data_IF_506022354830
#
_entry.id   IF_506022354830
#
_cell.length_a   1.000
_cell.length_b   1.000
_cell.length_c   1.000
_cell.angle_alpha   90.00
_cell.angle_beta   90.00
_cell.angle_gamma   90.00
#
_symmetry.space_group_name_H-M   'P 1'
#
loop_
_entity.id
_entity.type
_entity.pdbx_description
1 polymer ?
#
# COMPACT_ATOMS: atom_id res chain seq x y z
N UNK A 1 -49.61 107.79 -34.61
CA UNK A 1 -50.42 107.69 -33.08
C UNK A 1 -50.09 106.06 -32.87
N UNK A 2 -49.47 105.89 -32.25
CA UNK A 2 -49.29 106.01 -29.96
C UNK A 2 -50.09 104.98 -29.72
N UNK A 3 -49.31 104.08 -28.89
CA UNK A 3 -49.42 103.58 -28.05
C UNK A 3 -50.51 101.94 -28.24
N UNK A 4 -50.41 100.70 -27.82
CA UNK A 4 -50.92 100.40 -26.28
C UNK A 4 -49.90 99.57 -26.20
N UNK A 5 -48.71 99.57 -25.01
CA UNK A 5 -48.00 98.31 -24.19
C UNK A 5 -49.71 97.17 -23.52
N UNK A 6 -49.15 96.07 -23.64
CA UNK A 6 -49.05 95.14 -22.53
C UNK A 6 -48.55 93.62 -22.14
N UNK A 7 -47.85 93.24 -21.29
CA UNK A 7 -47.43 92.38 -21.33
C UNK A 7 -48.07 91.33 -19.91
N UNK A 8 -48.27 90.06 -20.23
CA UNK A 8 -48.81 89.74 -18.69
C UNK A 8 -48.05 87.77 -19.81
N UNK A 9 -47.40 88.06 -18.15
CA UNK A 9 -46.50 86.74 -18.12
C UNK A 9 -47.79 85.97 -17.40
N UNK A 10 -47.58 84.17 -17.57
CA UNK A 10 -47.81 83.17 -17.09
C UNK A 10 -46.79 82.52 -17.02
N UNK A 11 -45.89 82.00 -16.03
CA UNK A 11 -45.39 81.39 -15.57
C UNK A 11 -45.98 80.33 -14.80
N UNK A 12 -46.35 79.39 -15.29
CA UNK A 12 -46.83 77.93 -14.31
C UNK A 12 -45.56 77.39 -13.86
N UNK A 13 -45.40 76.64 -12.68
CA UNK A 13 -44.28 75.91 -11.93
C UNK A 13 -45.33 74.87 -11.63
N UNK A 14 -45.41 73.65 -11.71
CA UNK A 14 -45.35 72.78 -10.79
C UNK A 14 -44.71 71.30 -11.36
N UNK A 15 -43.77 71.36 -10.76
CA UNK A 15 -43.23 70.54 -9.44
C UNK A 15 -43.61 69.04 -9.66
N UNK A 16 -42.86 68.45 -9.78
CA UNK A 16 -42.31 66.71 -9.58
C UNK A 16 -43.92 65.82 -8.99
N UNK A 17 -44.05 64.80 -9.78
CA UNK A 17 -44.07 63.50 -8.91
C UNK A 17 -43.84 62.17 -9.47
N UNK A 18 -42.65 61.31 -9.80
CA UNK A 18 -42.30 60.26 -9.81
C UNK A 18 -43.44 58.69 -9.82
N UNK A 19 -43.69 58.01 -11.05
CA UNK A 19 -43.63 56.60 -10.78
C UNK A 19 -44.04 56.13 -12.02
N UNK A 20 -43.68 54.75 -12.53
CA UNK A 20 -42.81 53.78 -12.02
C UNK A 20 -42.79 53.76 -13.50
N UNK A 21 -41.03 53.04 -13.81
CA UNK A 21 -40.75 52.55 -14.68
C UNK A 21 -40.89 50.87 -13.90
N UNK A 22 -41.44 49.88 -14.69
CA UNK A 22 -40.72 48.89 -14.57
C UNK A 22 -39.61 48.43 -15.28
N UNK A 23 -38.73 48.26 -14.67
CA UNK A 23 -37.42 47.99 -15.27
C UNK A 23 -37.70 46.47 -15.03
N UNK A 24 -37.51 45.90 -15.59
CA UNK A 24 -37.11 44.06 -15.42
C UNK A 24 -35.87 44.31 -15.42
N UNK A 25 -35.31 44.08 -14.07
CA UNK A 25 -33.96 43.36 -13.69
C UNK A 25 -33.71 41.73 -13.98
N UNK A 26 -33.04 41.25 -14.58
CA UNK A 26 -32.58 40.10 -14.94
C UNK A 26 -31.72 39.72 -13.60
N UNK A 27 -32.79 38.73 -12.97
CA UNK A 27 -32.60 38.10 -11.79
C UNK A 27 -31.50 37.09 -12.08
N UNK A 28 -30.18 37.76 -11.82
CA UNK A 28 -29.18 36.83 -11.69
C UNK A 28 -28.33 36.41 -10.20
N UNK A 29 -29.69 36.32 -9.61
CA UNK A 29 -28.97 35.77 -7.93
C UNK A 29 -28.46 34.33 -7.47
N UNK A 30 -27.12 34.01 -7.79
CA UNK A 30 -26.76 32.60 -7.38
C UNK A 30 -27.23 32.23 -6.67
N UNK A 31 -26.94 31.14 -6.36
CA UNK A 31 -26.91 30.17 -5.08
C UNK A 31 -26.07 30.87 -3.79
N UNK A 32 -26.84 31.06 -3.00
CA UNK A 32 -26.02 31.44 -1.86
C UNK A 32 -24.51 29.92 -1.33
N UNK A 33 -24.07 30.17 -1.75
CA UNK A 33 -22.50 29.26 -1.76
C UNK A 33 -22.41 29.40 -0.13
N UNK A 34 -22.79 29.23 0.81
CA UNK A 34 -22.74 29.56 2.34
C UNK A 34 -21.48 28.25 2.65
N UNK A 35 -20.30 28.83 1.23
CA UNK A 35 -18.81 28.01 1.49
C UNK A 35 -18.33 28.38 3.62
N UNK A 36 -18.64 27.73 4.02
CA UNK A 36 -18.48 27.45 5.58
C UNK A 36 -16.87 27.09 5.27
N UNK A 37 -16.02 28.10 5.89
CA UNK A 37 -14.43 28.18 6.17
C UNK A 37 -14.39 28.00 7.17
N UNK A 38 -14.31 26.35 6.74
CA UNK A 38 -13.81 25.42 7.86
C UNK A 38 -11.90 25.40 7.78
N UNK A 39 -11.31 25.95 8.66
CA UNK A 39 -9.98 26.75 8.65
C UNK A 39 -9.53 25.29 8.46
N UNK A 40 -8.98 25.17 7.38
CA UNK A 40 -8.23 24.50 6.80
C UNK A 40 -7.31 23.35 7.50
N UNK A 41 -6.25 23.89 9.02
CA UNK A 41 -6.38 23.28 9.81
C UNK A 41 -6.93 22.07 10.23
N UNK A 42 -7.93 22.09 10.56
CA UNK A 42 -9.52 21.23 10.92
C UNK A 42 -9.45 20.11 10.08
N UNK A 43 -9.54 19.90 8.69
CA UNK A 43 -9.54 19.39 8.10
C UNK A 43 -8.04 18.56 7.77
N UNK A 44 -6.86 19.14 8.16
CA UNK A 44 -5.52 18.83 7.77
C UNK A 44 -5.60 18.05 9.25
N UNK A 45 -5.93 17.96 10.42
CA UNK A 45 -5.91 17.52 12.10
C UNK A 45 -7.13 16.48 11.73
N UNK A 46 -8.11 15.99 11.10
CA UNK A 46 -8.86 15.35 11.29
C UNK A 46 -8.59 14.28 9.79
N UNK A 47 -8.00 14.63 8.91
CA UNK A 47 -7.11 13.51 8.06
C UNK A 47 -6.19 12.74 8.69
N UNK A 48 -5.10 13.47 9.59
CA UNK A 48 -4.05 13.03 9.97
C UNK A 48 -5.30 11.96 11.45
N UNK A 49 -6.21 12.08 11.71
CA UNK A 49 -6.62 11.72 12.93
C UNK A 49 -7.26 10.26 12.50
N UNK A 50 -7.51 10.53 11.56
CA UNK A 50 -8.39 9.29 10.21
C UNK A 50 -7.30 8.25 9.80
N UNK A 51 -6.21 9.01 9.51
CA UNK A 51 -4.95 8.37 8.75
C UNK A 51 -4.27 7.38 10.28
N UNK A 52 -4.41 8.21 11.50
CA UNK A 52 -4.22 7.09 12.23
C UNK A 52 -4.66 6.23 12.70
N UNK A 53 -5.93 6.62 13.29
CA UNK A 53 -7.15 5.60 13.04
C UNK A 53 -7.22 4.51 11.92
N UNK A 54 -7.33 4.70 10.57
CA UNK A 54 -6.88 3.86 9.56
C UNK A 54 -5.55 2.82 9.78
N UNK A 55 -4.65 3.47 10.14
CA UNK A 55 -3.34 2.68 10.30
C UNK A 55 -3.83 1.49 11.79
N UNK A 56 -4.37 2.03 12.46
CA UNK A 56 -4.63 1.53 13.90
C UNK A 56 -5.64 0.17 13.48
N UNK A 57 -6.99 0.84 12.64
CA UNK A 57 -7.79 -0.51 12.42
C UNK A 57 -6.88 -1.69 11.82
N UNK A 58 -6.22 -0.73 10.39
CA UNK A 58 -5.77 -2.23 9.57
C UNK A 58 -4.66 -2.07 10.34
N UNK A 59 -4.05 -1.94 11.47
CA UNK A 59 -2.61 -2.79 12.26
C UNK A 59 -2.31 -4.15 11.97
N UNK A 60 -3.59 -4.90 12.35
CA UNK A 60 -3.74 -6.25 12.13
C UNK A 60 -3.22 -7.36 10.64
N UNK A 61 -4.08 -6.01 9.88
CA UNK A 61 -3.91 -6.23 8.01
C UNK A 61 -2.09 -5.94 7.73
N UNK A 62 -2.18 -4.80 8.27
CA UNK A 62 -0.72 -4.21 7.74
C UNK A 62 0.40 -5.27 8.49
N UNK A 63 0.29 -5.62 9.57
CA UNK A 63 1.42 -6.17 10.04
C UNK A 63 2.19 -7.60 9.06
N UNK A 64 1.20 -7.93 8.71
CA UNK A 64 1.52 -9.70 7.97
C UNK A 64 1.85 -8.87 6.52
N UNK A 65 1.47 -7.70 6.02
CA UNK A 65 1.85 -7.23 4.55
C UNK A 65 2.49 -6.42 4.72
N UNK A 66 3.60 -5.31 5.81
CA UNK A 66 4.49 -4.72 5.94
C UNK A 66 5.56 -6.00 6.22
N UNK A 67 5.10 -6.88 6.86
CA UNK A 67 6.70 -7.93 6.81
C UNK A 67 6.63 -8.44 5.46
N UNK A 68 5.68 -8.65 4.79
CA UNK A 68 6.02 -9.33 3.26
C UNK A 68 6.60 -7.93 2.83
N UNK A 69 6.17 -6.75 2.62
CA UNK A 69 6.93 -5.51 2.01
C UNK A 69 7.87 -5.38 2.14
N UNK A 70 8.57 -5.19 3.94
CA UNK A 70 10.06 -5.13 4.64
C UNK A 70 10.75 -6.09 3.91
N UNK A 71 10.39 -7.33 3.62
CA UNK A 71 11.03 -8.86 3.15
C UNK A 71 11.37 -8.37 1.46
N UNK A 72 10.42 -7.63 0.74
CA UNK A 72 10.38 -7.92 -0.41
C UNK A 72 11.38 -6.49 -1.25
N UNK A 73 11.41 -5.54 0.03
CA UNK A 73 12.39 -4.45 0.08
C UNK A 73 14.05 -4.59 0.37
N UNK A 74 14.56 -5.63 0.99
CA UNK A 74 15.09 -6.46 0.91
C UNK A 74 15.85 -7.33 0.01
N UNK A 75 14.87 -8.03 -0.74
CA UNK A 75 15.12 -9.00 -1.70
C UNK A 75 15.48 -8.01 -2.81
N UNK A 76 14.71 -7.18 -3.26
CA UNK A 76 15.10 -6.17 -3.87
C UNK A 76 15.82 -5.31 -4.37
N UNK A 77 17.06 -5.26 -3.16
CA UNK A 77 18.25 -4.66 -2.77
C UNK A 77 19.31 -5.55 -3.06
N UNK A 78 19.32 -6.41 -3.97
CA UNK A 78 20.48 -7.51 -4.68
C UNK A 78 20.91 -8.03 -3.85
N UNK A 79 20.49 -9.20 -3.16
CA UNK A 79 20.82 -10.54 -2.87
C UNK A 79 19.87 -11.66 -2.97
N UNK A 80 19.53 -11.48 -4.03
CA UNK A 80 19.44 -12.30 -4.96
C UNK A 80 20.08 -12.21 -6.29
N UNK A 81 21.51 -13.53 -6.05
CA UNK A 81 22.67 -13.74 -6.56
C UNK A 81 22.12 -15.30 -6.96
N UNK A 82 21.39 -15.43 -8.42
CA UNK A 82 21.40 -16.66 -8.72
C UNK A 82 22.60 -17.64 -8.39
N UNK A 83 21.94 -18.51 -7.20
CA UNK A 83 22.86 -19.49 -6.81
C UNK A 83 23.41 -20.46 -7.84
N UNK A 84 24.78 -19.76 -7.99
CA UNK A 84 25.66 -20.39 -8.76
C UNK A 84 26.44 -21.67 -8.27
N UNK A 85 27.17 -22.31 -8.53
CA UNK A 85 27.71 -23.60 -8.20
C UNK A 85 27.68 -24.17 -6.27
N UNK A 86 28.43 -24.84 -6.16
CA UNK A 86 28.42 -26.05 -4.91
C UNK A 86 29.29 -24.87 -4.24
N UNK A 87 30.21 -23.72 -4.68
CA UNK A 87 30.84 -22.91 -4.38
C UNK A 87 30.43 -21.92 -3.42
N UNK A 88 29.14 -21.46 -4.13
CA UNK A 88 28.75 -20.38 -3.94
C UNK A 88 27.85 -20.37 -3.25
N UNK A 89 27.07 -22.09 -3.02
CA UNK A 89 26.39 -22.37 -1.67
C UNK A 89 27.13 -22.33 -0.43
N UNK A 90 28.60 -22.18 -0.78
CA UNK A 90 29.14 -22.78 0.80
C UNK A 90 29.00 -21.15 1.52
N UNK A 91 29.73 -20.32 0.31
CA UNK A 91 29.92 -19.13 0.43
C UNK A 91 28.09 -18.26 1.15
N UNK A 92 27.36 -18.48 0.70
CA UNK A 92 25.49 -18.24 1.00
C UNK A 92 25.39 -18.87 2.67
N UNK A 93 26.55 -19.99 3.09
CA UNK A 93 26.19 -20.48 4.39
C UNK A 93 24.98 -21.54 4.14
N UNK A 94 24.75 -22.18 3.36
CA UNK A 94 24.31 -23.45 3.20
C UNK A 94 24.74 -24.65 3.24
N UNK A 95 25.74 -24.80 4.56
CA UNK A 95 26.80 -25.45 4.61
C UNK A 95 26.26 -25.66 6.25
N UNK A 96 26.59 -26.84 6.64
CA UNK A 96 25.79 -27.37 8.20
C UNK A 96 27.10 -28.79 8.54
N UNK A 97 27.54 -28.78 9.69
CA UNK A 97 27.79 -30.12 10.32
C UNK A 97 27.18 -31.24 9.95
N UNK A 98 26.07 -31.06 9.27
CA UNK A 98 25.53 -32.34 8.80
C UNK A 98 25.39 -32.30 7.60
N UNK A 99 25.47 -31.85 6.54
CA UNK A 99 25.72 -31.18 5.62
C UNK A 99 26.46 -30.48 4.68
N UNK A 100 27.36 -31.45 5.01
CA UNK A 100 29.17 -30.61 4.08
C UNK A 100 29.08 -30.39 2.83
N UNK A 101 28.92 -29.15 2.01
CA UNK A 101 29.29 -29.39 0.48
C UNK A 101 30.61 -29.39 0.15
N UNK A 102 31.37 -29.52 0.99
CA UNK A 102 32.74 -29.03 0.45
C UNK A 102 33.66 -30.15 0.33
N UNK A 103 33.00 -31.37 1.03
CA UNK A 103 33.60 -32.67 0.73
C UNK A 103 33.16 -32.97 -0.76
N UNK A 104 32.06 -32.52 -1.45
CA UNK A 104 31.25 -32.96 -2.12
C UNK A 104 32.09 -31.81 -2.84
N UNK A 105 32.13 -30.78 -2.97
CA UNK A 105 32.87 -30.03 -4.11
C UNK A 105 34.31 -30.57 -4.46
N UNK A 106 35.24 -31.14 -3.24
CA UNK A 106 36.55 -31.79 -3.06
C UNK A 106 36.65 -33.30 -3.37
N UNK A 107 35.71 -34.36 -4.07
CA UNK A 107 35.08 -34.93 -4.35
C UNK A 107 35.00 -35.10 -5.95
N UNK A 108 34.61 -33.80 -6.16
CA UNK A 108 34.24 -33.90 -7.87
C UNK A 108 32.62 -34.62 -7.66
N UNK A 109 31.50 -34.21 -6.83
CA UNK A 109 30.15 -35.10 -6.88
C UNK A 109 29.91 -33.98 -7.78
N UNK A 110 28.85 -34.56 -8.83
CA UNK A 110 28.10 -34.14 -10.04
C UNK A 110 26.68 -34.19 -9.61
N UNK A 111 26.13 -34.64 -8.83
CA UNK A 111 25.05 -34.71 -8.41
C UNK A 111 24.24 -33.18 -8.38
N UNK A 112 23.06 -32.88 -9.11
CA UNK A 112 22.46 -31.38 -8.92
C UNK A 112 22.16 -31.80 -7.01
N UNK A 113 22.81 -30.32 -6.00
CA UNK A 113 22.66 -30.57 -4.88
C UNK A 113 20.46 -30.27 -4.90
N UNK A 114 20.85 -28.98 -3.77
CA UNK A 114 19.57 -28.88 -3.57
C UNK A 114 19.11 -27.69 -5.09
N UNK A 115 17.62 -27.96 -5.31
CA UNK A 115 17.06 -27.30 -6.37
C UNK A 115 17.29 -25.45 -6.17
N UNK A 116 16.96 -24.90 -7.33
CA UNK A 116 17.42 -23.28 -6.89
C UNK A 116 16.01 -22.67 -6.42
N UNK A 117 14.64 -23.78 -6.80
CA UNK A 117 13.88 -23.16 -5.83
C UNK A 117 13.42 -23.38 -4.73
N UNK A 118 14.14 -24.82 -3.83
CA UNK A 118 14.57 -25.09 -2.61
C UNK A 118 15.02 -24.13 -1.73
N UNK A 119 16.35 -23.51 -2.45
CA UNK A 119 17.70 -22.71 -1.98
C UNK A 119 16.97 -21.61 -1.86
N UNK A 120 16.41 -21.08 -2.52
CA UNK A 120 15.29 -19.52 -2.79
C UNK A 120 14.98 -19.30 -1.14
N UNK A 121 13.65 -20.42 -0.84
CA UNK A 121 12.70 -20.68 0.17
C UNK A 121 13.68 -20.74 1.29
N UNK A 122 14.63 -22.04 1.27
CA UNK A 122 15.52 -22.27 2.85
C UNK A 122 15.96 -20.88 3.00
N UNK A 123 16.97 -19.73 1.98
CA UNK A 123 16.88 -18.41 2.67
C UNK A 123 16.14 -17.43 2.82
N UNK A 124 14.66 -18.05 2.77
CA UNK A 124 13.90 -16.66 3.21
C UNK A 124 13.34 -17.13 4.51
N UNK A 125 13.64 -18.61 4.69
CA UNK A 125 12.70 -19.35 6.20
C UNK A 125 14.24 -18.65 6.94
N UNK A 126 15.55 -18.69 6.62
CA UNK A 126 16.74 -18.20 7.49
C UNK A 126 16.38 -16.75 7.35
N UNK A 127 16.05 -16.21 6.58
CA UNK A 127 16.49 -14.42 6.69
C UNK A 127 14.81 -14.14 7.31
N UNK A 128 13.77 -14.47 7.46
CA UNK A 128 12.73 -14.33 8.16
C UNK A 128 12.61 -15.01 9.48
N UNK A 129 13.59 -16.09 9.87
CA UNK A 129 12.80 -17.06 11.00
C UNK A 129 13.80 -16.54 11.78
N UNK A 130 15.55 -15.98 11.27
CA UNK A 130 16.87 -16.07 12.22
C UNK A 130 17.04 -17.44 12.81
N UNK A 131 16.52 -18.24 11.70
CA UNK A 131 17.12 -19.50 12.03
C UNK A 131 18.53 -20.40 11.01
N UNK A 132 18.85 -21.06 11.49
CA UNK A 132 19.88 -21.68 11.08
C UNK A 132 19.65 -22.50 9.88
N UNK A 133 20.80 -23.05 8.61
CA UNK A 133 20.42 -23.50 7.71
C UNK A 133 19.39 -24.96 7.77
N UNK A 134 20.13 -25.71 8.81
CA UNK A 134 19.06 -26.98 9.63
C UNK A 134 18.24 -26.62 9.21
N UNK A 135 17.32 -25.86 10.41
CA UNK A 135 16.25 -25.32 10.48
C UNK A 135 15.47 -25.05 9.70
N UNK A 136 16.35 -24.38 8.85
CA UNK A 136 15.14 -23.55 7.65
C UNK A 136 15.02 -24.77 6.23
N UNK A 137 16.05 -25.70 6.71
CA UNK A 137 15.98 -26.76 5.59
C UNK A 137 14.91 -27.88 6.41
N UNK A 138 15.09 -28.26 7.73
CA UNK A 138 14.02 -29.47 8.10
C UNK A 138 12.23 -28.50 7.65
N UNK A 139 12.30 -27.27 8.40
CA UNK A 139 11.40 -26.18 7.97
C UNK A 139 10.56 -26.44 6.59
N UNK A 140 11.15 -26.17 5.63
CA UNK A 140 11.23 -26.60 4.51
C UNK A 140 10.39 -27.46 4.05
N UNK A 141 11.37 -28.69 4.05
CA UNK A 141 10.64 -30.12 3.88
C UNK A 141 9.25 -30.30 4.57
N UNK A 142 9.48 -30.00 5.88
CA UNK A 142 8.18 -30.10 6.74
C UNK A 142 6.69 -29.63 6.05
N UNK A 143 6.95 -28.07 5.50
CA UNK A 143 6.00 -27.66 4.64
C UNK A 143 5.80 -28.39 3.93
N UNK A 144 6.63 -28.74 2.46
CA UNK A 144 6.46 -29.72 1.61
C UNK A 144 6.14 -30.68 1.64
N UNK A 145 6.17 -31.64 2.36
CA UNK A 145 5.62 -32.79 3.59
C UNK A 145 4.28 -32.46 3.48
N UNK A 146 3.97 -31.16 4.07
CA UNK A 146 2.56 -30.91 3.88
C UNK A 146 1.56 -30.60 3.06
N UNK A 147 2.25 -30.11 2.46
CA UNK A 147 1.53 -29.82 1.06
C UNK A 147 1.09 -30.91 0.42
N UNK A 148 1.95 -31.90 -0.10
CA UNK A 148 1.61 -33.11 -0.05
C UNK A 148 1.20 -34.41 0.64
N UNK A 149 0.36 -33.82 1.69
CA UNK A 149 -0.83 -34.49 2.51
C UNK A 149 0.11 -35.31 3.39
N UNK A 150 1.29 -35.44 3.60
CA UNK A 150 2.20 -35.98 4.54
C UNK A 150 2.46 -35.11 6.04
N UNK A 151 2.24 -35.70 7.38
CA UNK A 151 2.59 -34.88 8.22
C UNK A 151 3.78 -34.89 8.11
N UNK A 152 4.56 -34.14 9.45
CA UNK A 152 5.43 -33.46 10.13
C UNK A 152 6.55 -34.81 10.42
N UNK A 153 5.52 -35.93 10.62
CA UNK A 153 6.41 -37.16 11.18
C UNK A 153 6.60 -38.07 10.54
N UNK A 154 6.22 -37.63 9.41
CA UNK A 154 6.42 -38.39 7.62
C UNK A 154 5.14 -39.57 7.28
N UNK A 155 4.05 -39.12 8.30
CA UNK A 155 2.61 -39.89 8.07
C UNK A 155 2.10 -39.68 7.16
N UNK A 156 1.22 -40.28 5.64
CA UNK A 156 0.35 -39.65 5.16
C UNK A 156 -0.98 -38.86 5.88
N UNK A 157 -1.21 -37.81 5.68
CA UNK A 157 -2.36 -37.61 6.20
C UNK A 157 -3.90 -38.17 6.04
N UNK A 158 -3.84 -39.35 4.42
CA UNK A 158 -4.78 -39.60 4.60
C UNK A 158 -6.04 -40.29 5.51
N UNK A 159 -7.31 -39.52 5.95
CA UNK A 159 -7.99 -40.18 6.56
C UNK A 159 -8.22 -42.16 6.34
N UNK A 160 -8.17 -42.43 5.11
CA UNK A 160 -8.02 -44.11 5.13
C UNK A 160 -6.88 -45.18 5.40
N UNK A 161 -5.83 -44.64 5.21
CA UNK A 161 -4.25 -45.25 6.04
C UNK A 161 -4.47 -45.80 6.57
N UNK A 162 -3.97 -47.10 6.83
CA UNK A 162 -3.95 -48.53 7.29
C UNK A 162 -1.99 -48.93 7.65
N UNK A 163 -1.53 -48.77 8.39
CA UNK A 163 -0.25 -48.96 8.65
C UNK A 163 -0.68 -50.63 9.98
N UNK A 164 0.16 -51.25 9.59
CA UNK A 164 0.50 -52.61 10.54
C UNK A 164 2.04 -52.58 11.47
#
# INVERSE_FOLDING_TARGET
>A
MSFNSRSDTDYDSNTGRADSGTNYEPNSGWGADGKTQIKSHYVAILLVIAAGLLLFHFRHKLAEAHDRWRTRRRAASGFYERLGTFQDNIAAGFSSANFDLEANVAGGDTRKGLSEEALAEIQRIMDSKRKTFDEARLEYTQSELGRNGVDKDGVPLDPKLVTF
#
